data_IF_674959433358
#
_entry.id   IF_674959433358
#
_cell.length_a   1.000
_cell.length_b   1.000
_cell.length_c   1.000
_cell.angle_alpha   90.00
_cell.angle_beta   90.00
_cell.angle_gamma   90.00
#
_symmetry.space_group_name_H-M   'P 1'
#
loop_
_entity.id
_entity.type
_entity.pdbx_description
1 polymer ?
#
# COMPACT_ATOMS: atom_id res chain seq x y z
N UNK A 1 -24.60 -6.42 39.87
CA UNK A 1 -23.74 -7.05 38.79
C UNK A 1 -22.21 -7.44 39.57
N UNK A 2 -21.66 -8.64 39.62
CA UNK A 2 -20.37 -9.18 40.54
C UNK A 2 -19.24 -8.72 39.82
N UNK A 3 -18.08 -7.73 40.77
CA UNK A 3 -17.24 -7.21 40.25
C UNK A 3 -16.61 -8.30 39.89
N UNK A 4 -15.13 -7.80 38.93
CA UNK A 4 -14.13 -8.90 38.87
C UNK A 4 -12.92 -9.06 40.13
N UNK A 5 -13.35 -8.31 40.80
CA UNK A 5 -12.41 -8.08 42.07
C UNK A 5 -11.04 -6.95 42.16
N UNK A 6 -10.67 -6.82 41.17
CA UNK A 6 -9.67 -5.62 41.02
C UNK A 6 -9.92 -4.28 41.85
N UNK A 7 -8.74 -3.83 41.68
CA UNK A 7 -8.66 -2.56 42.30
C UNK A 7 -9.55 -1.63 41.18
N UNK A 8 -10.43 -0.80 41.62
CA UNK A 8 -11.26 0.55 40.53
C UNK A 8 -9.73 1.29 40.18
N UNK A 9 -10.06 1.28 38.69
CA UNK A 9 -9.58 2.61 37.76
C UNK A 9 -10.11 3.77 38.06
N UNK A 10 -8.81 4.70 38.28
CA UNK A 10 -9.65 6.01 38.17
C UNK A 10 -9.66 6.61 36.73
N UNK A 11 -10.70 7.33 36.62
CA UNK A 11 -10.94 7.81 34.83
C UNK A 11 -9.42 8.67 35.09
N UNK A 12 -9.17 9.86 35.65
CA UNK A 12 -8.15 10.67 35.57
C UNK A 12 -6.82 10.05 35.22
N UNK A 13 -6.76 8.41 35.48
CA UNK A 13 -5.46 7.83 34.98
C UNK A 13 -5.63 7.06 33.99
N UNK A 14 -7.04 7.06 33.27
CA UNK A 14 -6.72 5.96 32.25
C UNK A 14 -6.84 7.36 30.96
N UNK A 15 -5.95 6.48 29.48
CA UNK A 15 -6.03 7.65 28.67
C UNK A 15 -7.11 8.12 28.24
N UNK A 16 -7.26 9.31 27.78
CA UNK A 16 -8.26 10.65 27.21
C UNK A 16 -8.97 9.44 26.26
N UNK A 17 -8.68 8.70 25.38
CA UNK A 17 -8.96 7.84 24.22
C UNK A 17 -9.46 6.42 24.55
N UNK A 18 -9.25 6.29 25.89
CA UNK A 18 -9.99 4.95 26.27
C UNK A 18 -11.22 5.33 27.25
N UNK A 19 -11.77 6.24 27.03
CA UNK A 19 -12.57 6.88 27.97
C UNK A 19 -13.85 7.89 27.42
N UNK A 20 -15.20 7.73 27.32
CA UNK A 20 -16.15 8.70 26.91
C UNK A 20 -16.54 9.30 27.65
N UNK A 21 -16.74 10.64 28.69
CA UNK A 21 -17.33 10.87 29.37
C UNK A 21 -18.27 12.08 28.53
N UNK A 22 -18.32 12.42 27.49
CA UNK A 22 -19.12 13.29 26.86
C UNK A 22 -20.62 13.16 27.37
N UNK A 23 -21.27 14.76 27.35
CA UNK A 23 -22.39 14.42 27.93
C UNK A 23 -23.69 14.44 26.77
N UNK A 24 -24.48 14.20 26.98
CA UNK A 24 -25.52 13.46 26.59
C UNK A 24 -25.34 12.06 25.98
N UNK A 25 -23.85 11.29 25.92
CA UNK A 25 -23.96 10.11 24.84
C UNK A 25 -23.45 9.12 26.48
N UNK A 26 -23.82 7.92 26.03
CA UNK A 26 -23.54 6.74 26.87
C UNK A 26 -21.94 6.85 27.38
N UNK A 27 -21.61 6.79 28.75
CA UNK A 27 -20.31 6.69 28.87
C UNK A 27 -19.93 5.73 28.60
N UNK A 28 -18.73 5.46 27.64
CA UNK A 28 -17.77 4.25 27.17
C UNK A 28 -16.54 4.11 28.06
N UNK A 29 -16.19 2.79 28.00
CA UNK A 29 -15.20 2.63 28.69
C UNK A 29 -14.45 1.33 27.91
N UNK A 30 -12.87 1.48 27.54
CA UNK A 30 -12.19 0.71 26.60
C UNK A 30 -11.72 -0.34 27.97
N UNK A 31 -11.92 -1.67 27.82
CA UNK A 31 -11.91 -2.76 28.84
C UNK A 31 -9.97 -3.14 28.57
N UNK A 32 -9.49 -2.92 30.02
CA UNK A 32 -7.71 -2.64 29.53
C UNK A 32 -7.36 -4.25 29.14
N UNK A 33 -8.00 -5.78 29.24
CA UNK A 33 -6.97 -6.67 28.71
C UNK A 33 -7.96 -7.11 27.26
N UNK A 34 -9.06 -6.63 26.72
CA UNK A 34 -9.19 -7.26 25.38
C UNK A 34 -9.18 -5.74 24.61
N UNK A 35 -8.96 -4.79 25.37
CA UNK A 35 -9.10 -3.51 24.57
C UNK A 35 -10.15 -2.89 23.72
N UNK A 36 -11.07 -3.61 23.85
CA UNK A 36 -12.64 -3.33 23.01
C UNK A 36 -13.20 -2.69 24.04
N UNK A 37 -14.44 -1.28 22.94
CA UNK A 37 -15.20 -0.34 23.68
C UNK A 37 -16.32 -1.02 24.57
N UNK A 38 -16.68 -0.95 25.62
CA UNK A 38 -18.24 -1.22 26.12
C UNK A 38 -18.83 0.27 27.14
N UNK A 39 -20.06 -0.02 27.46
CA UNK A 39 -20.64 0.76 28.08
C UNK A 39 -20.22 0.74 29.40
N UNK A 40 -20.27 1.87 30.02
CA UNK A 40 -20.04 2.13 31.40
C UNK A 40 -21.83 1.75 32.29
N UNK A 41 -21.74 0.79 33.02
CA UNK A 41 -23.38 0.69 33.57
C UNK A 41 -22.78 0.57 35.25
N UNK A 42 -23.06 1.93 35.85
CA UNK A 42 -22.95 1.62 37.25
C UNK A 42 -21.46 1.79 37.62
N UNK A 43 -20.93 2.93 36.72
CA UNK A 43 -19.19 3.50 36.92
C UNK A 43 -18.56 1.45 36.59
N UNK A 44 -18.74 0.67 36.22
CA UNK A 44 -18.72 -0.45 35.91
C UNK A 44 -18.58 -0.91 34.43
N UNK A 45 -17.48 -1.32 33.81
CA UNK A 45 -17.45 -2.10 32.26
C UNK A 45 -18.45 -3.26 32.38
N UNK A 46 -19.19 -3.23 30.93
CA UNK A 46 -19.92 -3.84 30.88
C UNK A 46 -19.83 -5.49 31.10
N UNK A 47 -20.35 -6.67 31.45
CA UNK A 47 -19.53 -7.87 31.37
C UNK A 47 -19.47 -8.43 30.06
N UNK A 48 -18.19 -8.41 29.71
CA UNK A 48 -18.21 -8.98 28.18
C UNK A 48 -17.13 -10.31 28.21
N UNK A 49 -16.79 -10.97 27.25
CA UNK A 49 -16.13 -12.08 26.49
C UNK A 49 -14.74 -11.48 25.84
N UNK A 50 -13.89 -12.07 25.64
CA UNK A 50 -12.63 -11.82 25.52
C UNK A 50 -12.63 -11.91 23.62
N UNK A 51 -13.37 -12.52 22.88
CA UNK A 51 -13.28 -12.53 21.54
C UNK A 51 -12.62 -13.66 21.58
N UNK A 52 -11.68 -13.97 22.35
CA UNK A 52 -10.86 -15.10 22.10
C UNK A 52 -11.22 -16.49 21.21
N UNK A 53 -10.60 -17.12 20.67
CA UNK A 53 -11.16 -18.30 20.30
C UNK A 53 -11.16 -19.47 21.49
N UNK A 54 -12.68 -19.76 21.59
CA UNK A 54 -12.74 -20.77 22.24
C UNK A 54 -11.75 -22.44 22.09
N UNK A 55 -11.22 -22.78 23.24
CA UNK A 55 -10.45 -23.91 22.73
C UNK A 55 -11.00 -24.69 23.07
N UNK A 56 -11.93 -25.49 21.85
CA UNK A 56 -12.64 -26.59 21.64
C UNK A 56 -12.49 -27.80 22.04
N UNK A 57 -12.68 -28.00 23.19
CA UNK A 57 -12.18 -29.63 23.67
C UNK A 57 -13.48 -30.50 23.19
N UNK A 58 -14.74 -30.05 23.15
CA UNK A 58 -15.89 -30.91 22.60
C UNK A 58 -16.47 -30.94 21.61
N UNK A 59 -17.17 -31.73 21.28
CA UNK A 59 -18.34 -31.37 20.03
C UNK A 59 -19.63 -30.58 20.50
N UNK A 60 -20.00 -29.48 19.83
CA UNK A 60 -21.05 -29.04 20.03
C UNK A 60 -22.55 -29.07 19.96
N UNK A 61 -23.20 -29.56 20.35
CA UNK A 61 -24.76 -29.39 20.47
C UNK A 61 -25.45 -27.95 19.98
N UNK A 62 -26.76 -28.49 19.20
CA UNK A 62 -27.61 -27.61 18.71
C UNK A 62 -28.29 -26.97 20.16
N UNK A 63 -28.04 -25.95 20.75
CA UNK A 63 -28.26 -25.00 21.45
C UNK A 63 -27.43 -24.39 22.63
N UNK A 64 -26.25 -24.82 22.20
CA UNK A 64 -25.14 -24.34 23.03
C UNK A 64 -24.75 -22.90 22.61
N UNK A 65 -24.76 -21.64 23.47
CA UNK A 65 -24.36 -20.80 23.68
C UNK A 65 -23.43 -20.08 22.63
N UNK A 66 -23.81 -18.89 21.61
CA UNK A 66 -22.81 -18.39 20.55
C UNK A 66 -21.36 -18.37 20.95
N UNK A 67 -20.71 -18.65 20.54
CA UNK A 67 -19.32 -18.21 20.10
C UNK A 67 -18.86 -16.80 20.60
N UNK A 68 -18.63 -16.90 21.73
CA UNK A 68 -17.63 -15.85 22.58
C UNK A 68 -16.99 -16.69 23.14
N UNK A 69 -15.35 -16.59 23.31
CA UNK A 69 -15.10 -17.20 24.24
C UNK A 69 -14.57 -17.29 25.58
N UNK A 70 -13.63 -17.44 26.10
CA UNK A 70 -14.17 -17.07 27.69
C UNK A 70 -14.18 -15.40 28.45
N UNK A 71 -14.67 -15.66 29.51
CA UNK A 71 -15.38 -14.58 30.03
C UNK A 71 -13.74 -13.23 30.33
N UNK A 72 -13.65 -12.61 29.16
CA UNK A 72 -13.10 -11.41 29.75
C UNK A 72 -12.18 -11.25 30.91
N UNK A 73 -11.13 -11.03 31.94
CA UNK A 73 -10.99 -10.78 32.96
C UNK A 73 -10.86 -9.92 33.54
N UNK A 74 -10.81 -8.46 32.55
CA UNK A 74 -11.15 -7.02 32.70
C UNK A 74 -12.67 -6.98 32.26
N UNK A 75 -13.49 -8.37 32.40
CA UNK A 75 -15.11 -7.76 32.25
C UNK A 75 -15.54 -7.24 33.76
N UNK A 76 -16.41 -6.61 34.24
CA UNK A 76 -17.19 -5.92 35.07
C UNK A 76 -15.76 -4.85 36.25
N UNK A 77 -15.10 -4.47 35.26
CA UNK A 77 -13.89 -3.84 35.74
C UNK A 77 -14.54 -2.50 36.43
N UNK A 78 -14.37 -2.04 37.69
CA UNK A 78 -14.64 -0.79 38.31
C UNK A 78 -14.19 0.61 37.42
N UNK A 79 -14.52 1.63 37.43
CA UNK A 79 -13.81 2.50 36.67
C UNK A 79 -14.77 3.89 37.71
N UNK A 80 -13.80 4.42 38.41
CA UNK A 80 -13.72 5.49 39.42
C UNK A 80 -14.00 6.88 38.40
N UNK A 81 -14.96 7.50 38.51
CA UNK A 81 -15.07 8.66 37.83
C UNK A 81 -14.82 10.04 38.86
N UNK A 82 -13.51 10.37 38.66
CA UNK A 82 -12.78 11.10 39.73
C UNK A 82 -12.42 12.41 38.90
N UNK A 83 -13.06 12.37 37.89
CA UNK A 83 -12.53 13.82 36.96
C UNK A 83 -14.03 14.61 36.24
N UNK A 84 -14.33 15.30 36.06
CA UNK A 84 -15.55 15.86 35.80
C UNK A 84 -15.71 15.95 33.98
N UNK A 85 -16.75 16.11 33.24
CA UNK A 85 -16.41 15.47 31.61
C UNK A 85 -15.94 16.86 30.63
N UNK A 86 -16.05 17.92 31.73
CA UNK A 86 -14.95 19.02 31.03
C UNK A 86 -13.60 19.08 31.02
N UNK A 87 -12.67 18.81 32.43
CA UNK A 87 -11.70 18.44 32.67
C UNK A 87 -11.01 16.99 31.59
N UNK A 88 -11.89 16.18 31.55
CA UNK A 88 -11.65 15.11 30.73
C UNK A 88 -11.52 15.83 29.03
N UNK A 89 -12.20 16.47 28.37
CA UNK A 89 -12.42 17.20 27.56
C UNK A 89 -11.25 17.94 27.25
N UNK A 90 -10.97 18.64 28.28
CA UNK A 90 -9.35 19.77 28.18
C UNK A 90 -8.28 18.81 27.60
N UNK A 91 -8.36 17.46 28.61
CA UNK A 91 -7.88 16.19 28.24
C UNK A 91 -7.39 15.83 27.02
N UNK A 92 -8.38 15.81 26.68
CA UNK A 92 -8.67 15.50 25.39
C UNK A 92 -8.03 16.19 24.31
N UNK A 93 -9.07 17.18 24.16
CA UNK A 93 -7.88 18.46 23.35
C UNK A 93 -6.45 18.48 23.59
N UNK A 94 -5.83 18.69 24.71
CA UNK A 94 -4.84 18.22 24.79
C UNK A 94 -4.02 17.56 24.29
N UNK A 95 -4.28 16.18 24.23
CA UNK A 95 -3.63 14.94 23.39
C UNK A 95 -3.90 15.01 22.14
N UNK A 96 -5.21 15.69 21.78
CA UNK A 96 -4.92 15.61 20.23
C UNK A 96 -4.51 16.52 19.29
N UNK A 97 -4.19 18.09 20.30
CA UNK A 97 -2.79 18.92 19.46
C UNK A 97 -1.55 18.51 19.79
N UNK A 98 -1.08 17.70 20.68
CA UNK A 98 -0.19 17.13 20.66
C UNK A 98 0.02 15.95 19.58
N UNK A 99 -0.85 15.35 18.93
CA UNK A 99 -1.00 14.16 18.34
C UNK A 99 -0.91 15.05 16.72
N UNK A 100 -1.41 16.11 16.87
CA UNK A 100 -1.33 16.89 15.21
C UNK A 100 -0.55 17.59 15.22
N UNK A 101 0.36 18.50 15.99
CA UNK A 101 2.06 19.07 15.64
C UNK A 101 2.58 17.74 15.53
N UNK A 102 2.15 16.23 16.11
CA UNK A 102 3.72 15.29 15.07
C UNK A 102 3.08 14.65 13.74
N UNK A 103 2.31 15.25 12.83
CA UNK A 103 1.64 14.65 11.76
C UNK A 103 2.24 15.87 10.83
N UNK A 104 3.09 15.30 10.14
CA UNK A 104 3.23 16.42 8.80
C UNK A 104 2.04 17.01 8.19
N UNK A 105 1.54 18.01 7.91
CA UNK A 105 -0.01 18.52 7.18
C UNK A 105 0.51 18.08 5.87
N UNK A 106 2.11 17.71 5.45
CA UNK A 106 2.60 17.54 4.03
C UNK A 106 1.35 16.61 3.21
N UNK A 107 0.60 16.56 2.41
CA UNK A 107 -0.16 15.34 2.25
C UNK A 107 0.74 14.85 0.94
N UNK A 108 1.25 13.50 0.53
CA UNK A 108 2.06 12.60 -0.22
C UNK A 108 0.61 12.84 -0.91
N UNK A 109 1.14 13.54 -2.09
CA UNK A 109 0.69 13.18 -3.98
C UNK A 109 0.75 11.69 -4.15
N UNK A 110 -0.43 11.02 -4.25
CA UNK A 110 -0.25 10.07 -5.29
C UNK A 110 0.18 10.27 -6.45
N UNK A 111 1.66 9.37 -7.08
CA UNK A 111 1.76 9.79 -8.56
C UNK A 111 0.20 9.91 -9.43
N UNK A 112 0.28 10.97 -10.32
CA UNK A 112 -0.40 10.53 -11.29
C UNK A 112 -0.33 9.50 -12.29
N UNK A 113 -1.14 8.31 -12.39
CA UNK A 113 -1.12 7.51 -13.49
C UNK A 113 -0.64 7.86 -14.74
N UNK A 114 0.54 7.42 -15.61
CA UNK A 114 0.39 8.29 -16.78
C UNK A 114 -0.39 7.92 -17.88
N UNK A 115 -0.61 8.98 -18.70
CA UNK A 115 -1.67 8.48 -19.25
C UNK A 115 -1.15 7.18 -20.60
N UNK A 116 -2.32 5.96 -20.56
CA UNK A 116 -1.98 5.31 -21.57
C UNK A 116 -1.47 5.64 -22.91
N UNK A 117 -0.56 4.60 -23.41
CA UNK A 117 -0.18 5.47 -24.64
C UNK A 117 -0.65 5.34 -25.75
N UNK A 118 -1.00 6.47 -26.98
CA UNK A 118 -1.78 6.17 -27.65
C UNK A 118 -1.23 5.04 -28.50
N UNK A 119 -2.70 4.80 -29.37
CA UNK A 119 -2.54 3.23 -30.25
C UNK A 119 -1.26 3.02 -31.05
N UNK A 120 -0.98 4.52 -31.54
CA UNK A 120 0.17 4.82 -32.85
C UNK A 120 1.27 4.57 -32.05
N UNK A 121 1.28 4.50 -30.32
CA UNK A 121 2.85 4.56 -29.71
C UNK A 121 2.76 2.90 -28.96
N UNK A 122 1.58 2.46 -29.12
CA UNK A 122 2.32 0.91 -28.42
C UNK A 122 2.97 0.49 -29.57
N UNK A 123 4.02 -0.46 -28.77
CA UNK A 123 5.50 -1.06 -29.55
C UNK A 123 4.50 -2.14 -30.62
N UNK A 124 4.78 -2.28 -31.56
CA UNK A 124 4.83 -3.03 -32.47
C UNK A 124 5.60 -4.58 -31.87
N UNK A 125 6.38 -5.13 -31.30
CA UNK A 125 6.58 -6.24 -30.55
C UNK A 125 6.02 -7.15 -29.84
N UNK A 126 4.49 -6.24 -29.44
CA UNK A 126 3.58 -6.81 -28.85
C UNK A 126 2.16 -7.11 -29.97
N UNK A 127 2.44 -6.79 -31.21
CA UNK A 127 1.15 -6.97 -31.83
C UNK A 127 0.57 -7.87 -31.96
N UNK A 128 1.73 -9.34 -32.34
CA UNK A 128 1.36 -10.71 -32.50
C UNK A 128 0.95 -11.43 -31.26
N UNK A 129 1.13 -10.72 -30.15
CA UNK A 129 0.57 -11.85 -28.83
C UNK A 129 -0.95 -10.83 -28.63
N UNK A 130 -1.24 -9.71 -28.72
CA UNK A 130 -2.52 -9.15 -29.08
C UNK A 130 -3.48 -10.06 -29.83
N UNK A 131 -3.26 -9.53 -31.58
CA UNK A 131 -3.84 -10.99 -32.04
C UNK A 131 -4.07 -12.18 -31.74
N UNK A 132 -3.40 -12.90 -31.20
CA UNK A 132 -3.53 -14.51 -30.50
C UNK A 132 -4.55 -14.00 -29.59
N UNK A 133 -4.61 -13.21 -28.12
CA UNK A 133 -4.91 -12.64 -27.49
C UNK A 133 -6.41 -12.73 -28.26
N UNK A 134 -7.02 -11.71 -29.15
CA UNK A 134 -8.22 -11.07 -29.76
C UNK A 134 -8.80 -12.17 -30.26
N UNK A 135 -8.08 -12.93 -30.86
CA UNK A 135 -8.37 -14.43 -31.64
C UNK A 135 -9.03 -15.54 -29.95
N UNK A 136 -8.15 -15.60 -29.41
CA UNK A 136 -8.52 -16.72 -28.75
C UNK A 136 -9.86 -15.79 -27.22
N UNK A 137 -10.44 -14.69 -27.82
CA UNK A 137 -11.19 -14.12 -27.00
C UNK A 137 -12.56 -14.34 -27.61
N UNK A 138 -12.37 -14.48 -29.08
CA UNK A 138 -13.54 -14.67 -30.12
C UNK A 138 -13.42 -16.02 -30.16
N UNK A 139 -12.62 -17.16 -30.04
CA UNK A 139 -13.00 -18.69 -29.51
C UNK A 139 -13.31 -19.41 -28.75
N UNK A 140 -14.59 -18.72 -27.90
CA UNK A 140 -15.35 -18.86 -26.51
C UNK A 140 -15.17 -19.98 -25.74
N UNK A 141 -13.63 -19.92 -25.14
CA UNK A 141 -12.85 -20.64 -24.57
C UNK A 141 -13.57 -21.11 -23.63
N UNK A 142 -13.91 -22.24 -23.01
CA UNK A 142 -15.00 -22.62 -21.87
C UNK A 142 -14.28 -21.63 -20.39
N UNK A 143 -13.13 -22.19 -20.19
CA UNK A 143 -12.39 -21.49 -19.08
C UNK A 143 -12.85 -19.84 -19.04
N UNK A 144 -12.52 -19.08 -19.64
CA UNK A 144 -12.91 -17.59 -20.23
C UNK A 144 -14.10 -17.56 -19.75
N UNK A 145 -15.30 -18.25 -20.51
CA UNK A 145 -16.89 -17.86 -20.23
C UNK A 145 -17.00 -18.76 -18.99
N UNK A 146 -16.05 -19.57 -17.89
CA UNK A 146 -16.71 -20.06 -16.49
C UNK A 146 -15.85 -19.53 -15.59
N UNK A 147 -14.75 -18.67 -16.03
CA UNK A 147 -14.14 -18.55 -14.69
C UNK A 147 -13.25 -16.89 -14.93
N UNK A 148 -13.71 -16.05 -16.00
CA UNK A 148 -13.45 -14.62 -16.26
C UNK A 148 -11.90 -15.27 -16.97
N UNK A 149 -11.30 -14.21 -18.03
CA UNK A 149 -9.96 -14.31 -18.36
C UNK A 149 -8.98 -14.13 -18.07
N UNK A 150 -9.31 -13.78 -16.59
CA UNK A 150 -7.71 -13.87 -15.56
C UNK A 150 -7.32 -15.20 -14.81
N UNK A 151 -8.23 -16.13 -15.14
CA UNK A 151 -8.04 -17.37 -14.57
C UNK A 151 -7.38 -18.22 -15.58
N UNK A 152 -7.72 -17.79 -17.07
CA UNK A 152 -7.29 -18.55 -17.76
C UNK A 152 -6.02 -18.61 -18.33
N UNK A 153 -5.66 -19.93 -18.45
CA UNK A 153 -3.71 -19.79 -18.77
C UNK A 153 -3.23 -19.58 -19.86
N UNK A 154 -4.02 -19.70 -20.71
CA UNK A 154 -3.39 -18.99 -22.32
C UNK A 154 -3.42 -17.74 -22.40
N UNK A 155 -4.43 -16.86 -21.69
CA UNK A 155 -4.68 -15.25 -21.31
C UNK A 155 -3.26 -15.19 -20.67
N UNK A 156 -3.37 -15.66 -19.16
CA UNK A 156 -2.18 -15.59 -18.40
C UNK A 156 -0.96 -15.03 -19.19
N UNK A 157 -0.45 -16.41 -20.07
CA UNK A 157 0.95 -16.51 -21.15
C UNK A 157 0.66 -15.16 -22.05
N UNK A 158 -0.58 -15.06 -23.12
CA UNK A 158 0.08 -13.89 -23.56
C UNK A 158 -0.12 -12.22 -23.20
N UNK A 159 -0.52 -11.88 -22.09
CA UNK A 159 -0.03 -11.00 -21.07
C UNK A 159 1.06 -11.30 -20.46
N UNK A 160 1.84 -12.10 -20.22
CA UNK A 160 3.20 -12.42 -20.09
C UNK A 160 3.87 -11.98 -20.77
N UNK A 161 4.07 -12.60 -22.09
CA UNK A 161 4.15 -12.64 -23.78
C UNK A 161 4.70 -10.86 -23.75
N UNK A 162 3.17 -10.50 -23.78
CA UNK A 162 3.50 -8.56 -23.75
C UNK A 162 3.95 -7.68 -22.90
N UNK A 163 4.07 -8.36 -21.69
CA UNK A 163 5.21 -7.68 -20.50
C UNK A 163 6.28 -7.84 -20.86
N UNK A 164 6.61 -9.02 -21.17
CA UNK A 164 8.35 -9.26 -21.31
C UNK A 164 8.95 -8.54 -22.73
N UNK A 165 8.19 -8.65 -23.79
CA UNK A 165 8.20 -7.75 -24.70
C UNK A 165 8.03 -6.26 -25.10
N UNK A 166 7.55 -5.57 -24.05
CA UNK A 166 7.67 -4.03 -24.02
C UNK A 166 8.70 -3.88 -23.04
N UNK A 167 9.27 -4.75 -21.77
CA UNK A 167 10.15 -4.91 -21.20
C UNK A 167 11.67 -4.24 -22.10
N UNK A 168 11.76 -5.70 -23.01
CA UNK A 168 12.90 -6.05 -24.28
C UNK A 168 12.84 -4.93 -25.03
N UNK A 169 11.50 -4.04 -25.58
CA UNK A 169 12.14 -2.83 -26.37
C UNK A 169 12.15 -1.56 -25.85
N UNK A 170 12.08 -1.86 -24.42
CA UNK A 170 12.27 -0.43 -23.39
C UNK A 170 13.45 -0.18 -23.24
N UNK A 171 14.24 -1.44 -22.91
CA UNK A 171 15.46 -1.87 -22.84
C UNK A 171 16.63 -1.49 -23.69
N UNK A 172 16.20 -2.44 -25.27
CA UNK A 172 16.84 -2.37 -26.39
C UNK A 172 17.09 -0.82 -27.02
N UNK A 173 16.35 0.67 -26.43
CA UNK A 173 16.34 1.56 -27.06
C UNK A 173 17.44 2.63 -26.61
N UNK A 174 18.20 2.18 -25.53
CA UNK A 174 19.02 3.10 -24.91
C UNK A 174 20.71 2.45 -24.89
N UNK A 175 20.31 1.37 -23.86
CA UNK A 175 21.77 1.27 -23.45
C UNK A 175 23.08 0.43 -24.49
N UNK A 176 22.75 -0.27 -25.60
CA UNK A 176 23.43 -0.80 -26.53
C UNK A 176 24.23 0.28 -27.43
N UNK A 177 22.98 1.17 -27.94
CA UNK A 177 23.60 2.33 -28.70
C UNK A 177 24.59 3.17 -28.17
N UNK A 178 24.14 3.84 -26.88
CA UNK A 178 24.93 4.86 -26.68
C UNK A 178 26.64 4.07 -25.96
N UNK A 179 26.10 2.48 -25.34
CA UNK A 179 27.64 1.73 -25.16
C UNK A 179 28.63 1.72 -26.94
N UNK A 180 28.02 1.45 -27.85
CA UNK A 180 28.54 1.25 -29.06
C UNK A 180 29.03 3.01 -29.39
N UNK A 181 28.31 3.79 -29.13
CA UNK A 181 29.09 4.72 -29.73
C UNK A 181 30.07 5.14 -28.92
N UNK A 182 29.78 5.03 -27.66
CA UNK A 182 31.31 5.94 -26.74
C UNK A 182 32.24 4.80 -27.36
N UNK A 183 31.85 3.23 -27.31
CA UNK A 183 33.26 2.93 -27.74
C UNK A 183 34.14 3.45 -28.93
N UNK A 184 33.09 3.58 -29.69
CA UNK A 184 33.22 4.15 -31.13
C UNK A 184 34.76 5.70 -31.00
N UNK A 185 33.49 6.86 -30.51
CA UNK A 185 34.39 7.57 -29.90
C UNK A 185 35.71 7.24 -29.23
N UNK A 186 35.75 6.57 -28.50
CA UNK A 186 36.95 6.12 -27.85
C UNK A 186 37.82 5.88 -28.86
N UNK A 187 37.48 4.47 -29.38
CA UNK A 187 38.28 3.94 -30.98
C UNK A 187 39.14 5.45 -31.42
N UNK A 188 38.09 5.70 -31.98
CA UNK A 188 38.23 7.35 -32.72
C UNK A 188 39.52 8.21 -32.37
N UNK A 189 39.32 8.17 -30.88
CA UNK A 189 40.37 9.40 -30.52
C UNK A 189 41.72 8.35 -30.19
N UNK A 190 41.72 7.56 -29.84
CA UNK A 190 42.86 6.41 -30.10
C UNK A 190 43.69 6.02 -31.41
N UNK A 191 42.77 6.91 -32.49
CA UNK A 191 43.62 6.71 -34.11
C UNK A 191 43.71 7.68 -34.34
N UNK A 192 43.21 8.63 -34.09
CA UNK A 192 42.75 10.06 -35.09
C UNK A 192 44.01 11.05 -34.79
N UNK A 193 45.16 11.63 -35.37
CA UNK A 193 46.29 12.36 -35.12
C UNK A 193 45.40 13.77 -34.52
N UNK A 194 44.48 14.84 -35.44
CA UNK A 194 43.86 15.88 -35.01
C UNK A 194 43.69 15.58 -33.63
N UNK A 195 42.49 14.30 -33.51
CA UNK A 195 42.09 14.15 -32.13
C UNK A 195 42.64 13.93 -30.74
N UNK A 196 43.63 13.28 -31.38
CA UNK A 196 45.15 13.05 -30.29
C UNK A 196 45.87 14.39 -29.34
N UNK A 197 45.64 15.88 -30.59
CA UNK A 197 46.57 16.84 -30.15
C UNK A 197 45.30 17.16 -29.58
N UNK A 198 44.13 17.16 -28.84
CA UNK A 198 43.30 17.84 -28.83
C UNK A 198 42.35 18.90 -29.77
N UNK A 199 42.66 18.52 -30.65
CA UNK A 199 41.84 19.22 -31.96
C UNK A 199 40.86 18.74 -32.68
N UNK A 200 40.06 19.21 -32.22
CA UNK A 200 38.17 18.59 -32.95
C UNK A 200 38.14 18.44 -34.39
N UNK A 201 38.31 17.29 -34.69
CA UNK A 201 37.94 16.31 -36.52
C UNK A 201 36.54 15.95 -36.91
N UNK A 202 36.22 16.51 -38.09
CA UNK A 202 34.65 15.97 -37.52
C UNK A 202 34.10 15.25 -37.98
N UNK A 203 34.69 13.97 -37.79
CA UNK A 203 34.25 12.46 -37.20
C UNK A 203 33.79 12.27 -35.97
N UNK A 204 34.44 12.58 -34.82
CA UNK A 204 34.74 13.19 -33.23
C UNK A 204 33.76 13.70 -33.16
N UNK A 205 33.13 14.89 -34.00
CA UNK A 205 32.03 16.03 -33.14
C UNK A 205 30.42 15.17 -33.91
N UNK A 206 31.00 14.82 -35.01
CA UNK A 206 29.79 13.73 -35.47
C UNK A 206 29.35 12.64 -34.35
N UNK A 207 29.99 11.63 -33.63
CA UNK A 207 29.73 11.06 -33.26
C UNK A 207 29.36 11.51 -31.50
N UNK A 208 30.42 12.80 -30.53
CA UNK A 208 30.01 13.33 -29.72
C UNK A 208 28.33 14.02 -29.92
N UNK A 209 27.82 14.55 -30.94
CA UNK A 209 26.84 15.05 -31.21
C UNK A 209 25.65 13.97 -30.58
N UNK A 210 25.77 12.95 -31.67
CA UNK A 210 24.92 12.06 -32.02
C UNK A 210 24.99 11.19 -30.53
N UNK A 211 25.80 10.88 -29.39
CA UNK A 211 25.84 10.26 -28.12
C UNK A 211 24.98 11.84 -27.27
N UNK A 212 24.90 13.06 -27.40
CA UNK A 212 24.30 13.75 -26.79
C UNK A 212 22.75 13.58 -26.86
N UNK A 213 22.23 13.58 -28.30
CA UNK A 213 21.17 13.84 -28.87
C UNK A 213 20.71 12.25 -28.31
N UNK A 214 21.09 11.30 -28.04
CA UNK A 214 20.55 10.03 -27.56
C UNK A 214 19.96 10.35 -25.99
N UNK A 215 20.85 10.75 -24.86
CA UNK A 215 20.99 11.28 -23.93
C UNK A 215 19.71 11.90 -23.65
N UNK A 216 19.81 13.35 -24.25
CA UNK A 216 18.46 14.19 -24.55
C UNK A 216 17.29 13.50 -24.41
N UNK A 217 17.12 12.93 -25.76
CA UNK A 217 16.20 11.82 -26.21
C UNK A 217 15.53 11.17 -24.92
N UNK A 218 16.68 10.38 -24.08
CA UNK A 218 15.91 9.71 -23.19
C UNK A 218 15.63 10.52 -21.93
N UNK A 219 16.42 11.41 -21.33
CA UNK A 219 15.71 12.45 -20.58
C UNK A 219 14.23 12.93 -20.94
N UNK A 220 14.49 13.23 -22.11
CA UNK A 220 12.74 14.10 -22.33
C UNK A 220 11.85 13.13 -22.52
N UNK A 221 11.94 11.34 -22.41
CA UNK A 221 11.09 10.22 -22.33
C UNK A 221 10.80 9.45 -21.00
N UNK A 222 11.78 10.21 -20.40
CA UNK A 222 11.96 9.92 -18.91
C UNK A 222 11.20 11.06 -17.81
N UNK A 223 10.80 12.40 -18.09
CA UNK A 223 10.19 13.55 -17.66
C UNK A 223 9.07 13.55 -17.77
#
# INVERSE_FOLDING_TARGET
MRHNGRAPIKASTMRPEHLSLRDNEPRLAVCPDCHTWHRLTRSMITPHRDGGPDQKTERRYYGDKPSGGRRCPGSAQRVDIDITPEAWGEKLLAAETTAASRRTTRPIRKPRPQAAPATSQMSSATRSAREQLAEHLQDDCARCRRFGSARCTIVIQLRQRMHRATHLAATASATPLYGQLRTALHQHRATCTPCKNEAPCDTGRKLAARMTGIAHDHLTRSA
#
